data_IF_657957454674
#
_entry.id   IF_657957454674
#
_cell.length_a   1.000
_cell.length_b   1.000
_cell.length_c   1.000
_cell.angle_alpha   90.00
_cell.angle_beta   90.00
_cell.angle_gamma   90.00
#
_symmetry.space_group_name_H-M   'P 1'
#
loop_
_entity.id
_entity.type
_entity.pdbx_description
1 polymer ?
#
# COMPACT_ATOMS: atom_id res chain seq x y z
N UNK A 1 8.42 2.33 -6.32
CA UNK A 1 8.02 1.13 -6.62
C UNK A 1 8.28 -0.06 -5.98
N UNK A 2 8.47 -0.22 -4.65
CA UNK A 2 9.41 -1.11 -4.04
C UNK A 2 8.72 -2.75 -4.39
N UNK A 3 7.77 -2.54 -4.18
CA UNK A 3 6.63 -4.28 -3.90
C UNK A 3 6.36 -4.42 -5.29
N UNK A 4 6.65 -3.35 -6.31
CA UNK A 4 6.07 -3.63 -8.08
C UNK A 4 7.16 -4.66 -8.35
N UNK A 5 6.39 -5.40 -9.70
CA UNK A 5 7.47 -6.28 -10.01
C UNK A 5 8.39 -5.67 -10.86
N UNK A 6 9.66 -5.89 -11.24
CA UNK A 6 10.90 -4.81 -12.27
C UNK A 6 10.02 -4.98 -13.46
N UNK A 7 10.57 -3.44 -13.78
CA UNK A 7 10.37 -2.98 -14.79
C UNK A 7 8.92 -2.05 -15.12
N UNK A 8 8.25 -2.39 -13.79
CA UNK A 8 6.83 -1.51 -13.65
C UNK A 8 7.11 0.42 -13.11
N UNK A 9 8.32 0.37 -12.72
CA UNK A 9 8.44 2.36 -13.21
C UNK A 9 8.63 3.33 -14.17
N UNK A 10 8.01 4.04 -13.92
CA UNK A 10 7.88 5.33 -14.84
C UNK A 10 9.15 6.07 -15.03
N UNK A 11 10.16 5.64 -14.50
CA UNK A 11 11.26 6.75 -14.45
C UNK A 11 11.94 6.49 -15.53
N UNK A 12 11.98 5.52 -16.62
CA UNK A 12 12.20 5.30 -17.46
C UNK A 12 12.41 6.65 -18.70
N UNK A 13 11.10 6.74 -18.47
CA UNK A 13 10.00 7.65 -19.25
C UNK A 13 10.30 8.72 -19.45
N UNK A 14 11.05 9.17 -18.39
CA UNK A 14 11.35 10.99 -17.67
C UNK A 14 12.37 11.37 -19.03
N UNK A 15 13.43 9.96 -19.55
CA UNK A 15 14.32 10.89 -20.67
C UNK A 15 13.42 11.33 -21.84
N UNK A 16 12.34 10.99 -21.66
CA UNK A 16 11.12 11.12 -23.07
C UNK A 16 10.01 12.19 -22.66
N UNK A 17 9.45 12.43 -21.66
CA UNK A 17 8.54 13.55 -20.97
C UNK A 17 9.07 14.47 -20.17
N UNK A 18 9.39 15.48 -20.73
CA UNK A 18 9.93 17.00 -19.89
C UNK A 18 8.92 17.20 -19.04
N UNK A 19 7.63 16.89 -18.93
CA UNK A 19 6.70 17.45 -17.92
C UNK A 19 6.38 16.29 -17.14
N UNK A 20 7.04 14.75 -17.16
CA UNK A 20 6.69 14.01 -16.41
C UNK A 20 7.44 14.17 -15.06
N UNK A 21 6.30 13.67 -13.69
CA UNK A 21 7.11 13.49 -12.71
C UNK A 21 7.16 12.35 -11.90
N UNK A 22 7.68 11.88 -11.48
CA UNK A 22 7.37 10.14 -10.81
C UNK A 22 7.98 10.60 -9.11
N UNK A 23 6.72 9.93 -8.39
CA UNK A 23 6.92 10.54 -7.35
C UNK A 23 7.21 9.35 -6.49
N UNK A 24 8.16 9.27 -5.40
CA UNK A 24 8.30 8.40 -4.51
C UNK A 24 8.34 8.49 -2.76
N UNK A 25 8.06 7.37 -2.36
CA UNK A 25 7.83 7.68 -0.83
C UNK A 25 8.88 6.48 0.00
N UNK A 26 8.94 7.23 1.04
CA UNK A 26 10.01 6.52 2.25
C UNK A 26 8.99 5.98 2.82
N UNK A 27 7.46 6.09 3.12
CA UNK A 27 6.59 5.77 4.07
C UNK A 27 6.46 4.18 4.20
N UNK A 28 6.08 3.15 3.30
CA UNK A 28 5.95 2.30 3.35
C UNK A 28 7.11 1.24 3.44
N UNK A 29 7.90 0.91 1.95
CA UNK A 29 8.66 -0.20 2.21
C UNK A 29 10.19 0.17 3.02
N UNK A 30 10.68 1.62 3.44
CA UNK A 30 11.50 2.34 3.99
C UNK A 30 10.79 2.54 5.70
N UNK A 31 9.86 1.71 6.02
CA UNK A 31 8.92 1.78 7.09
C UNK A 31 8.95 3.72 8.11
N UNK A 32 9.15 4.49 6.89
CA UNK A 32 9.63 6.08 7.27
C UNK A 32 8.16 6.78 7.04
N UNK A 33 6.87 6.04 7.64
CA UNK A 33 5.76 6.95 7.65
C UNK A 33 5.42 8.16 8.58
N UNK A 34 6.07 7.70 9.85
CA UNK A 34 6.40 9.03 10.59
C UNK A 34 7.12 10.23 10.45
N UNK A 35 8.24 9.88 9.52
CA UNK A 35 8.81 10.65 9.06
C UNK A 35 8.47 11.65 7.62
N UNK A 36 7.70 11.44 7.49
CA UNK A 36 6.55 12.56 5.99
C UNK A 36 7.86 12.86 5.52
N UNK A 37 8.15 11.97 4.65
CA UNK A 37 9.80 11.95 3.75
C UNK A 37 9.19 11.57 2.62
N UNK A 38 9.42 11.76 1.07
CA UNK A 38 9.59 11.21 -0.42
C UNK A 38 10.03 12.33 -1.16
N UNK A 39 10.40 11.72 -1.95
CA UNK A 39 11.27 12.78 -3.54
C UNK A 39 10.60 12.55 -4.65
N UNK A 40 10.94 13.34 -5.60
CA UNK A 40 10.10 13.88 -6.71
C UNK A 40 11.66 13.52 -8.23
N UNK A 41 11.53 12.76 -8.88
CA UNK A 41 11.95 12.79 -9.75
C UNK A 41 11.60 13.57 -10.91
N UNK A 42 11.82 14.08 -11.67
CA UNK A 42 11.58 14.92 -12.76
C UNK A 42 12.65 15.80 -13.54
N UNK A 43 12.37 16.59 -14.83
CA UNK A 43 13.24 17.95 -15.49
C UNK A 43 13.88 18.95 -14.78
N UNK A 44 14.44 19.09 -14.77
CA UNK A 44 15.17 20.60 -13.97
C UNK A 44 14.18 21.47 -14.44
N UNK A 45 13.30 21.94 -14.84
CA UNK A 45 12.54 22.84 -15.65
C UNK A 45 11.25 22.72 -14.39
N UNK A 46 10.64 21.49 -14.33
CA UNK A 46 9.60 21.01 -13.36
C UNK A 46 10.17 20.72 -11.51
N UNK A 47 11.40 20.18 -11.39
CA UNK A 47 11.99 20.53 -10.34
C UNK A 47 11.93 22.18 -9.73
N UNK A 48 12.46 23.33 -10.33
CA UNK A 48 12.85 24.85 -10.21
C UNK A 48 11.35 25.22 -10.28
N UNK A 49 10.18 24.78 -10.63
CA UNK A 49 8.67 25.17 -10.28
C UNK A 49 8.33 24.90 -9.04
N UNK A 50 8.28 23.44 -8.55
CA UNK A 50 7.76 22.98 -7.41
C UNK A 50 8.95 23.56 -5.86
N UNK A 51 10.11 23.83 -6.70
CA UNK A 51 10.96 24.31 -5.29
C UNK A 51 10.03 25.74 -5.13
N UNK A 52 9.66 26.80 -6.35
CA UNK A 52 8.99 28.16 -5.98
C UNK A 52 7.63 28.17 -5.34
N UNK A 53 7.21 27.07 -5.15
CA UNK A 53 5.57 27.04 -4.41
C UNK A 53 6.39 25.80 -3.07
N UNK A 54 7.17 25.19 -2.95
CA UNK A 54 7.43 24.46 -1.52
C UNK A 54 7.63 25.36 -0.54
N UNK A 55 7.06 24.70 0.78
CA UNK A 55 7.13 25.58 1.82
C UNK A 55 8.18 25.58 2.33
N UNK A 56 9.47 26.36 2.82
CA UNK A 56 10.32 26.66 3.53
C UNK A 56 10.23 25.57 5.13
N UNK A 57 11.37 25.22 4.84
CA UNK A 57 11.49 24.03 6.64
C UNK A 57 10.54 22.81 6.06
N UNK A 58 10.40 22.83 4.73
CA UNK A 58 9.39 21.20 4.82
C UNK A 58 9.49 19.86 5.28
N UNK A 59 10.62 19.80 5.44
CA UNK A 59 11.36 18.83 5.92
C UNK A 59 12.47 18.75 7.38
N UNK A 60 12.09 18.62 8.25
CA UNK A 60 13.14 18.58 8.85
C UNK A 60 14.11 17.51 8.82
N UNK A 61 15.29 18.60 10.28
CA UNK A 61 16.24 17.80 9.76
C UNK A 61 16.65 16.57 10.59
N UNK A 62 15.68 15.64 11.40
CA UNK A 62 15.43 14.11 11.47
C UNK A 62 15.04 13.70 10.07
N UNK A 63 13.71 13.70 10.13
CA UNK A 63 13.71 12.89 8.64
C UNK A 63 14.43 12.90 7.72
N UNK A 64 15.33 14.16 7.56
CA UNK A 64 16.13 14.18 6.13
C UNK A 64 17.18 13.49 6.37
N UNK A 65 17.82 13.09 7.81
CA UNK A 65 19.12 12.14 8.33
C UNK A 65 18.59 10.61 7.95
N UNK A 66 17.05 10.86 8.53
CA UNK A 66 16.37 9.10 8.78
C UNK A 66 16.19 8.68 6.87
N UNK A 67 15.72 9.52 5.98
CA UNK A 67 15.67 9.35 4.63
C UNK A 67 17.27 9.12 4.05
N UNK A 68 17.75 9.74 4.25
CA UNK A 68 19.05 9.57 3.89
C UNK A 68 19.95 8.17 4.22
N UNK A 69 19.79 8.00 6.17
CA UNK A 69 19.57 6.22 5.89
C UNK A 69 19.33 5.28 5.25
N UNK A 70 18.41 5.46 5.52
CA UNK A 70 16.80 4.45 4.62
C UNK A 70 17.38 4.39 3.19
N UNK A 71 17.91 5.27 2.18
CA UNK A 71 18.33 4.63 0.96
C UNK A 71 19.36 4.63 0.93
N UNK A 72 20.06 4.72 1.60
CA UNK A 72 21.79 4.27 1.56
C UNK A 72 21.73 2.52 2.09
N UNK A 73 20.88 2.67 3.01
CA UNK A 73 20.97 1.21 3.42
C UNK A 73 20.07 0.49 3.08
N UNK A 74 19.23 0.85 1.68
CA UNK A 74 18.23 0.47 0.87
C UNK A 74 18.46 -1.40 0.49
N UNK A 75 19.24 -1.94 0.52
CA UNK A 75 19.46 -3.62 0.69
C UNK A 75 18.75 -4.00 1.92
N UNK A 76 19.08 -3.66 2.83
CA UNK A 76 18.46 -4.23 4.28
C UNK A 76 16.69 -4.22 4.44
N UNK A 77 16.44 -3.71 3.67
CA UNK A 77 14.68 -3.95 3.33
C UNK A 77 14.17 -4.82 2.35
N UNK A 78 14.84 -5.03 1.56
CA UNK A 78 15.21 -6.28 0.34
C UNK A 78 13.97 -7.36 0.77
N UNK A 79 14.63 -8.03 1.93
CA UNK A 79 13.86 -9.18 2.57
C UNK A 79 12.60 -8.86 2.85
N UNK A 80 12.46 -8.05 3.55
CA UNK A 80 10.78 -7.68 4.17
C UNK A 80 9.74 -6.84 2.82
N UNK A 81 10.75 -6.27 1.84
CA UNK A 81 10.05 -6.22 0.72
C UNK A 81 9.26 -7.68 -0.02
N UNK A 82 9.88 -8.32 -0.09
CA UNK A 82 9.80 -9.65 -0.55
C UNK A 82 8.78 -10.57 0.30
N UNK A 83 8.96 -10.41 1.50
CA UNK A 83 7.81 -11.03 2.22
C UNK A 83 6.47 -10.44 1.76
N UNK A 84 6.34 -9.12 1.85
CA UNK A 84 4.96 -8.67 1.69
C UNK A 84 4.49 -8.74 0.53
N UNK A 85 5.51 -8.79 -1.00
CA UNK A 85 5.09 -9.36 -2.06
C UNK A 85 4.72 -10.33 -2.32
N UNK A 86 5.14 -11.72 -1.41
CA UNK A 86 4.74 -12.84 -1.49
C UNK A 86 3.09 -13.28 -0.58
N UNK A 87 3.35 -12.52 0.51
CA UNK A 87 1.95 -12.43 1.16
C UNK A 87 1.20 -12.00 0.94
N UNK A 88 0.78 -10.82 0.10
CA UNK A 88 -0.27 -10.17 -1.21
C UNK A 88 -0.13 -10.98 -1.75
N UNK A 89 0.58 -12.05 -2.73
CA UNK A 89 -0.09 -13.18 -3.78
C UNK A 89 -0.72 -13.83 -3.02
N UNK A 90 0.02 -14.39 -1.83
CA UNK A 90 -1.22 -15.55 -1.26
C UNK A 90 -2.19 -15.25 -0.54
N UNK A 91 -2.27 -14.12 -0.04
CA UNK A 91 -3.76 -12.88 0.56
C UNK A 91 -4.67 -13.30 -0.91
N UNK A 92 -4.28 -12.79 -2.12
CA UNK A 92 -5.02 -12.86 -3.62
C UNK A 92 -5.35 -14.19 -3.80
N UNK A 93 -4.78 -15.13 -3.78
CA UNK A 93 -5.44 -16.61 -3.91
C UNK A 93 -6.09 -16.87 -2.81
N UNK A 94 -5.73 -16.79 -1.51
CA UNK A 94 -6.69 -17.20 -0.66
C UNK A 94 -8.21 -16.46 -0.78
N UNK A 95 -8.50 -15.43 -1.08
CA UNK A 95 -9.75 -14.14 -0.77
C UNK A 95 -10.23 -14.61 -2.57
N UNK A 96 -9.59 -15.13 -3.75
CA UNK A 96 -10.03 -15.58 -4.91
C UNK A 96 -10.75 -17.17 -4.29
N UNK A 97 -10.26 -17.86 -4.16
CA UNK A 97 -10.72 -18.94 -3.11
C UNK A 97 -11.98 -19.01 -2.30
N UNK A 98 -12.51 -17.76 -1.58
CA UNK A 98 -13.71 -17.34 -1.14
C UNK A 98 -14.71 -16.41 -1.94
N UNK A 99 -14.89 -16.98 -3.36
CA UNK A 99 -15.51 -16.48 -4.75
C UNK A 99 -17.31 -16.86 -4.28
N UNK A 100 -17.00 -18.31 -3.87
CA UNK A 100 -18.41 -18.66 -3.13
C UNK A 100 -19.59 -17.80 -2.36
N UNK A 101 -18.60 -17.17 -1.44
CA UNK A 101 -19.22 -16.17 -0.59
C UNK A 101 -19.30 -14.87 -1.29
N UNK A 102 -18.96 -14.36 -2.42
CA UNK A 102 -19.67 -12.98 -3.19
C UNK A 102 -18.40 -12.41 -3.20
N UNK A 103 -17.21 -13.33 -2.54
CA UNK A 103 -15.97 -12.38 -2.78
C UNK A 103 -14.96 -11.60 -3.85
N UNK A 104 -14.44 -11.06 -3.96
CA UNK A 104 -13.74 -10.59 -5.29
C UNK A 104 -12.82 -9.69 -4.66
N UNK A 105 -11.38 -9.93 -5.41
CA UNK A 105 -10.36 -9.36 -4.93
C UNK A 105 -9.70 -9.38 -6.43
N UNK A 106 -8.61 -8.02 -6.12
CA UNK A 106 -7.80 -7.37 -7.36
C UNK A 106 -6.45 -7.71 -7.11
N UNK A 107 -5.58 -7.89 -8.44
CA UNK A 107 -4.45 -7.85 -8.83
C UNK A 107 -3.68 -6.47 -7.74
N UNK A 108 -2.71 -6.15 -6.94
CA UNK A 108 -2.21 -4.91 -6.53
C UNK A 108 -0.50 -5.23 -6.91
N UNK A 109 -0.08 -4.15 -7.10
CA UNK A 109 1.45 -3.86 -6.99
C UNK A 109 1.82 -2.83 -5.62
N UNK A 110 1.10 -3.10 -4.75
CA UNK A 110 1.19 -2.42 -3.79
C UNK A 110 1.11 -3.01 -2.63
N UNK A 111 0.80 -2.61 -1.08
CA UNK A 111 1.28 -3.24 0.32
C UNK A 111 0.01 -3.74 1.14
N UNK A 112 -1.05 -3.25 -0.02
CA UNK A 112 -2.78 -3.75 0.28
C UNK A 112 -3.04 -4.35 -0.84
N UNK A 113 -4.56 -4.95 -0.95
CA UNK A 113 -5.64 -5.54 -1.70
C UNK A 113 -6.74 -4.33 -1.83
N UNK A 114 -7.36 -4.45 -2.78
CA UNK A 114 -9.07 -4.00 -2.54
C UNK A 114 -9.84 -5.48 -2.61
N UNK A 115 -10.79 -5.28 -1.74
CA UNK A 115 -11.56 -6.57 -1.74
C UNK A 115 -12.67 -6.23 -1.60
N UNK A 116 -13.71 -6.87 -2.85
CA UNK A 116 -15.20 -6.22 -2.49
C UNK A 116 -15.73 -7.90 -2.00
N UNK A 117 -16.67 -7.41 -0.74
CA UNK A 117 -17.69 -8.32 -0.64
C UNK A 117 -19.18 -8.44 -0.18
N UNK A 118 -20.13 -9.02 0.32
CA UNK A 118 -21.22 -8.80 1.12
C UNK A 118 -21.39 -7.99 2.23
N UNK A 119 -22.39 -6.86 2.33
CA UNK A 119 -21.73 -5.89 3.47
C UNK A 119 -20.70 -5.60 3.83
N UNK A 120 -19.93 -4.80 3.37
CA UNK A 120 -18.50 -4.97 3.93
C UNK A 120 -18.54 -4.27 5.00
N UNK A 121 -19.31 -3.01 5.12
CA UNK A 121 -19.41 -2.24 6.07
C UNK A 121 -19.41 -2.87 7.64
N UNK A 122 -20.62 -3.75 7.70
CA UNK A 122 -21.00 -4.78 8.58
C UNK A 122 -19.95 -5.99 9.15
N UNK A 123 -19.10 -6.50 8.18
CA UNK A 123 -17.98 -6.85 8.09
C UNK A 123 -16.85 -6.07 8.62
N UNK A 124 -16.42 -4.89 8.08
CA UNK A 124 -15.44 -4.03 8.87
C UNK A 124 -16.25 -4.27 10.07
N UNK A 125 -17.25 -3.62 10.76
CA UNK A 125 -17.29 -3.38 11.89
C UNK A 125 -16.66 -4.64 12.84
N UNK A 126 -17.31 -6.18 12.38
CA UNK A 126 -17.09 -7.41 13.26
C UNK A 126 -16.14 -7.45 13.29
N UNK A 127 -15.09 -7.63 11.93
CA UNK A 127 -13.67 -7.37 12.22
C UNK A 127 -12.94 -6.73 13.14
N UNK A 128 -13.37 -5.54 13.45
CA UNK A 128 -12.92 -4.59 14.53
C UNK A 128 -13.54 -4.86 15.99
N UNK A 129 -14.50 -5.06 15.84
CA UNK A 129 -15.26 -5.86 17.42
C UNK A 129 -15.27 -7.12 18.00
N UNK A 130 -15.09 -8.12 16.91
CA UNK A 130 -15.18 -9.11 17.52
C UNK A 130 -13.64 -10.01 17.31
N UNK A 131 -12.75 -9.21 16.62
CA UNK A 131 -11.42 -9.77 15.84
C UNK A 131 -9.90 -9.09 16.26
N UNK A 132 -10.42 -7.99 16.66
CA UNK A 132 -9.68 -6.39 16.72
C UNK A 132 -9.01 -6.14 15.71
N UNK A 133 -9.24 -6.35 13.97
CA UNK A 133 -8.71 -6.61 13.04
C UNK A 133 -8.97 -5.40 12.33
N UNK A 134 -8.19 -4.36 12.04
CA UNK A 134 -8.79 -2.85 11.42
C UNK A 134 -8.77 -3.15 10.21
N UNK A 135 -9.12 -2.83 9.02
CA UNK A 135 -9.50 -2.77 7.64
C UNK A 135 -9.90 -1.40 7.40
N UNK A 136 -9.73 -0.74 6.35
CA UNK A 136 -10.07 0.54 5.75
C UNK A 136 -11.33 0.02 4.72
N UNK A 137 -12.67 0.81 5.18
CA UNK A 137 -13.63 0.82 4.45
C UNK A 137 -13.75 1.90 3.54
N UNK A 138 -14.34 1.72 1.77
CA UNK A 138 -14.26 2.45 0.66
C UNK A 138 -15.87 2.47 0.19
N UNK A 139 -16.01 1.87 0.76
CA UNK A 139 -17.82 1.55 0.42
C UNK A 139 -18.53 3.04 0.21
N UNK A 140 -18.21 4.27 0.61
CA UNK A 140 -19.06 5.44 0.25
C UNK A 140 -18.08 6.16 -0.74
N UNK A 141 -16.61 5.49 -1.23
CA UNK A 141 -16.10 6.02 -2.68
C UNK A 141 -17.19 5.82 -3.80
N UNK A 142 -16.89 6.58 -4.75
CA UNK A 142 -17.81 6.43 -5.88
C UNK A 142 -17.03 4.95 -7.46
N UNK A 143 -17.57 4.29 -6.95
CA UNK A 143 -17.08 2.92 -7.55
C UNK A 143 -16.66 1.78 -6.61
N UNK A 144 -16.80 2.13 -5.41
CA UNK A 144 -16.10 1.30 -4.57
C UNK A 144 -16.98 0.48 -3.71
N UNK A 145 -18.23 0.89 -4.18
CA UNK A 145 -19.71 0.30 -3.24
C UNK A 145 -19.29 -1.21 -2.63
N UNK A 146 -19.20 -1.81 -1.57
CA UNK A 146 -18.75 -3.30 -0.85
C UNK A 146 -17.20 -3.41 -0.89
N UNK A 147 -16.58 -2.01 -1.17
CA UNK A 147 -14.91 -2.31 -1.23
C UNK A 147 -14.30 -2.09 0.73
N UNK A 148 -13.89 -3.23 0.65
CA UNK A 148 -12.93 -3.02 1.75
C UNK A 148 -11.37 -2.88 1.61
N UNK A 149 -10.11 -2.22 1.54
CA UNK A 149 -8.78 -1.99 1.56
C UNK A 149 -8.18 -3.17 2.36
N UNK A 150 -7.87 -3.81 2.43
CA UNK A 150 -6.87 -4.85 3.03
C UNK A 150 -5.07 -4.64 2.58
N UNK A 151 -4.90 -4.45 4.02
CA UNK A 151 -3.08 -4.37 3.91
C UNK A 151 -2.35 -5.28 4.26
N UNK A 152 -1.65 -5.51 3.65
CA UNK A 152 -0.59 -7.09 3.68
C UNK A 152 0.25 -6.72 5.10
N UNK A 153 -0.20 -7.71 6.14
CA UNK A 153 0.44 -8.09 7.30
C UNK A 153 1.17 -9.40 7.20
N UNK A 154 1.81 -9.12 8.73
CA UNK A 154 2.58 -10.31 8.88
C UNK A 154 1.59 -11.91 8.16
N UNK A 155 3.06 -12.75 8.14
CA UNK A 155 1.75 -14.34 7.79
C UNK A 155 0.72 -14.59 8.77
N UNK A 156 0.79 -14.27 10.17
CA UNK A 156 -0.33 -15.14 11.57
C UNK A 156 -1.33 -13.83 11.29
N UNK A 157 -1.02 -12.40 10.75
CA UNK A 157 -2.05 -11.65 10.80
C UNK A 157 -2.95 -11.72 10.17
N UNK A 158 -2.65 -12.23 8.27
CA UNK A 158 -3.17 -12.36 7.38
C UNK A 158 -3.98 -13.96 7.79
N UNK A 159 -3.45 -14.56 8.40
CA UNK A 159 -3.97 -16.16 8.61
C UNK A 159 -5.43 -15.67 9.71
N UNK A 160 -5.06 -14.89 10.62
CA UNK A 160 -6.25 -14.15 11.27
C UNK A 160 -7.06 -13.39 10.66
N UNK A 161 -6.92 -13.05 9.87
CA UNK A 161 -8.07 -12.40 8.79
C UNK A 161 -8.33 -13.08 8.32
N UNK A 162 -7.94 -14.19 7.35
CA UNK A 162 -8.48 -14.90 6.17
C UNK A 162 -9.63 -15.91 7.04
N UNK A 163 -9.48 -16.02 8.61
CA UNK A 163 -10.26 -17.00 9.47
C UNK A 163 -11.42 -16.57 9.33
N UNK A 164 -11.40 -15.01 10.40
CA UNK A 164 -12.14 -14.43 10.21
C UNK A 164 -13.49 -13.81 9.55
N UNK A 165 -12.44 -13.55 7.92
CA UNK A 165 -13.53 -13.61 6.56
C UNK A 165 -14.16 -14.98 6.49
N UNK A 166 -13.69 -15.91 6.57
CA UNK A 166 -14.41 -16.91 6.78
C UNK A 166 -15.71 -17.28 7.47
N UNK A 167 -15.45 -16.86 8.58
CA UNK A 167 -16.24 -17.39 9.76
C UNK A 167 -17.94 -15.97 9.58
N UNK A 168 -16.99 -14.84 9.14
CA UNK A 168 -18.11 -13.56 9.31
C UNK A 168 -19.25 -14.21 8.17
N UNK A 169 -18.47 -14.22 6.53
CA UNK A 169 -19.24 -14.50 5.70
C UNK A 169 -20.36 -15.87 5.10
N UNK A 170 -20.30 -16.78 6.54
CA UNK A 170 -20.81 -17.93 6.58
C UNK A 170 -21.68 -17.56 7.65
N UNK A 171 -21.69 -16.38 8.04
CA UNK A 171 -23.20 -16.56 8.93
C UNK A 171 -22.75 -17.00 10.65
N UNK A 172 -21.21 -17.38 10.67
CA UNK A 172 -20.94 -17.63 12.36
C UNK A 172 -20.43 -16.87 13.52
#
# INVERSE_FOLDING_TARGET
MEFAPDGSSAEPLLAEYGNLAVLHTLSKAFCLAGGRIGYVLASPSVVNALAAVRQPYSVNVFSQAAGLAAVRSRGAFGPAIASIASERERLLDELAGMGGLGVTAWPSAGNFLLVRMPDAHVVRNRLRDEFSILVRDFSSAPGLRDCLRVTVGMPDENDALLDALRRLLKGE
#
